data_IF_122750215587
#
_entry.id   IF_122750215587
#
_cell.length_a   1.000
_cell.length_b   1.000
_cell.length_c   1.000
_cell.angle_alpha   90.00
_cell.angle_beta   90.00
_cell.angle_gamma   90.00
#
_symmetry.space_group_name_H-M   'P 1'
#
loop_
_entity.id
_entity.type
_entity.pdbx_description
1 polymer ?
#
# COMPACT_ATOMS: atom_id res chain seq x y z
N UNK A 1 -7.90 16.21 14.69
CA UNK A 1 -7.45 15.08 13.76
C UNK A 1 -7.83 15.04 12.61
N UNK A 2 -6.83 15.48 11.61
CA UNK A 2 -6.92 15.84 10.03
C UNK A 2 -7.39 14.57 9.41
N UNK A 3 -8.30 14.50 8.79
CA UNK A 3 -8.59 13.14 7.96
C UNK A 3 -7.73 13.07 6.70
N UNK A 4 -7.16 11.51 6.88
CA UNK A 4 -6.10 10.94 5.49
C UNK A 4 -6.47 10.91 4.82
N UNK A 5 -5.98 11.47 3.80
CA UNK A 5 -6.24 12.00 2.40
C UNK A 5 -5.74 10.98 1.50
N UNK A 6 -6.53 10.62 0.16
CA UNK A 6 -6.71 9.11 -0.58
C UNK A 6 -5.20 8.79 -0.49
N UNK A 7 -4.29 9.94 -1.25
CA UNK A 7 -3.01 9.73 -1.18
C UNK A 7 -1.97 8.51 -0.57
N UNK A 8 -2.47 9.30 0.53
CA UNK A 8 -1.83 8.99 1.88
C UNK A 8 -2.31 7.31 2.48
N UNK A 9 -3.23 7.28 2.30
CA UNK A 9 -4.01 5.84 2.36
C UNK A 9 -3.33 4.68 1.73
N UNK A 10 -3.53 4.93 0.11
CA UNK A 10 -2.55 4.18 -0.56
C UNK A 10 -1.16 4.13 -0.86
N UNK A 11 -0.32 4.98 -0.34
CA UNK A 11 0.64 4.82 0.40
C UNK A 11 1.26 4.13 1.40
N UNK A 12 0.32 4.40 2.60
CA UNK A 12 0.50 3.39 4.10
C UNK A 12 0.16 2.07 3.62
N UNK A 13 -1.04 1.69 2.73
CA UNK A 13 -0.73 0.30 2.26
C UNK A 13 0.32 -0.36 1.48
N UNK A 14 0.81 0.07 0.52
CA UNK A 14 2.07 -0.08 0.27
C UNK A 14 3.19 -0.16 1.35
N UNK A 15 3.27 1.14 2.08
CA UNK A 15 4.86 0.91 2.86
C UNK A 15 4.41 -0.10 3.88
N UNK A 16 3.29 -0.61 4.03
CA UNK A 16 3.27 -1.91 4.81
C UNK A 16 3.66 -3.15 4.70
N UNK A 17 3.38 -3.10 3.05
CA UNK A 17 3.77 -4.21 2.11
C UNK A 17 5.07 -4.68 1.77
N UNK A 18 5.93 -3.37 1.92
CA UNK A 18 7.48 -3.34 1.47
C UNK A 18 8.18 -3.60 2.91
N UNK A 19 7.47 -3.20 4.04
CA UNK A 19 7.86 -3.18 5.29
C UNK A 19 8.07 -4.82 5.51
N UNK A 20 7.01 -5.46 5.32
CA UNK A 20 6.84 -6.78 5.61
C UNK A 20 7.89 -7.53 4.23
N UNK A 21 8.92 -7.31 3.74
CA UNK A 21 9.79 -8.44 3.20
C UNK A 21 8.77 -8.70 1.71
N UNK A 22 7.87 -7.17 1.59
CA UNK A 22 7.33 -7.32 0.24
C UNK A 22 6.34 -8.65 0.12
N UNK A 23 5.69 -9.06 1.14
CA UNK A 23 5.61 -10.41 0.83
C UNK A 23 4.53 -10.51 2.44
N UNK A 24 3.57 -10.20 2.53
CA UNK A 24 2.02 -10.47 3.31
C UNK A 24 0.74 -10.91 3.12
N UNK A 25 0.35 -11.52 4.06
CA UNK A 25 -0.93 -12.45 4.01
C UNK A 25 -2.05 -10.86 3.71
N UNK A 26 -3.43 -10.76 3.13
CA UNK A 26 -4.48 -10.08 3.27
C UNK A 26 -5.14 -9.91 4.09
N UNK A 27 -5.16 -10.80 5.31
CA UNK A 27 -5.26 -10.72 6.50
C UNK A 27 -4.82 -9.73 7.49
N UNK A 28 -3.59 -10.35 7.93
CA UNK A 28 -2.77 -9.28 8.42
C UNK A 28 -2.72 -7.51 7.65
N UNK A 29 -2.70 -7.74 6.60
CA UNK A 29 -2.56 -6.17 6.03
C UNK A 29 -3.52 -5.58 5.86
N UNK A 30 -4.94 -6.00 6.11
CA UNK A 30 -6.09 -4.90 6.56
C UNK A 30 -6.11 -4.65 7.92
N UNK A 31 -5.56 -5.49 8.97
CA UNK A 31 -5.51 -5.57 10.21
C UNK A 31 -4.62 -4.00 10.81
N UNK A 32 -3.23 -3.96 9.37
CA UNK A 32 -2.02 -2.83 10.13
C UNK A 32 -2.70 -1.53 9.39
N UNK A 33 -3.34 -1.99 8.16
CA UNK A 33 -4.00 -0.78 7.49
C UNK A 33 -4.60 0.44 8.53
N UNK A 34 -5.25 -0.03 9.95
CA UNK A 34 -6.31 1.18 10.19
C UNK A 34 -7.41 1.35 9.78
N UNK A 35 -7.75 0.40 8.67
CA UNK A 35 -9.06 0.86 7.98
C UNK A 35 -10.46 -0.23 7.83
N UNK A 36 -11.68 0.23 8.19
CA UNK A 36 -12.32 -0.68 7.88
C UNK A 36 -12.57 -1.39 7.03
N UNK A 37 -13.29 -2.68 7.09
CA UNK A 37 -12.99 -4.05 6.51
C UNK A 37 -13.53 -3.56 4.72
N UNK A 38 -14.51 -2.63 4.78
CA UNK A 38 -15.40 -2.10 3.94
C UNK A 38 -14.27 -1.01 2.85
N UNK A 39 -13.59 -0.22 3.42
CA UNK A 39 -13.06 0.88 2.81
C UNK A 39 -11.23 0.00 2.14
N UNK A 40 -10.90 -1.07 3.14
CA UNK A 40 -9.84 -1.82 2.96
C UNK A 40 -10.20 -2.66 1.68
N UNK A 41 -11.39 -3.04 1.60
CA UNK A 41 -11.54 -4.08 0.14
C UNK A 41 -11.67 -2.59 -0.72
N UNK A 42 -12.26 -1.45 -1.27
CA UNK A 42 -12.31 -0.74 -2.12
C UNK A 42 -10.86 -0.54 -2.34
N UNK A 43 -9.68 0.03 -1.81
CA UNK A 43 -8.75 0.55 -1.89
C UNK A 43 -7.99 -1.08 -2.38
N UNK A 44 -7.87 -1.79 -1.69
CA UNK A 44 -7.21 -3.04 -2.30
C UNK A 44 -7.41 -3.28 -3.52
N UNK A 45 -8.61 -3.95 -3.95
CA UNK A 45 -9.17 -3.96 -5.25
C UNK A 45 -8.61 -3.30 -6.13
N UNK A 46 -9.17 -1.92 -6.17
CA UNK A 46 -8.35 -0.40 -7.09
C UNK A 46 -7.12 -1.01 -6.90
N UNK A 47 -5.77 -1.36 -6.03
CA UNK A 47 -4.15 -1.58 -6.19
C UNK A 47 -4.08 -2.77 -7.06
N UNK A 48 -5.16 -3.63 -7.13
CA UNK A 48 -4.71 -4.56 -7.84
C UNK A 48 -4.73 -4.21 -9.25
N UNK A 49 -6.21 -3.60 -9.31
CA UNK A 49 -6.49 -3.08 -10.77
C UNK A 49 -6.07 -2.28 -11.33
N UNK A 50 -5.36 -1.70 -10.67
CA UNK A 50 -4.23 -0.66 -11.19
C UNK A 50 -2.61 -1.43 -11.05
N UNK A 51 -2.69 -2.54 -10.70
CA UNK A 51 -1.28 -3.00 -11.20
C UNK A 51 -0.29 -2.20 -9.99
N UNK A 52 -0.39 -1.89 -9.03
CA UNK A 52 0.67 -1.41 -7.61
C UNK A 52 0.48 -2.53 -6.97
N UNK A 53 -0.08 -3.78 -6.94
CA UNK A 53 0.01 -4.97 -5.89
C UNK A 53 -0.49 -6.44 -6.29
N UNK A 54 0.29 -7.32 -6.14
CA UNK A 54 -0.54 -8.59 -6.88
C UNK A 54 -0.53 -9.40 -5.80
N UNK A 55 -1.43 -10.32 -6.35
CA UNK A 55 -1.30 -11.48 -5.17
C UNK A 55 -0.55 -12.32 -6.10
N UNK A 56 0.28 -13.19 -4.97
CA UNK A 56 1.40 -14.70 -5.68
C UNK A 56 0.68 -15.61 -4.35
N UNK A 57 0.85 -16.70 -4.77
CA UNK A 57 0.53 -18.14 -4.06
C UNK A 57 2.00 -18.99 -3.68
N UNK A 58 1.99 -19.32 -2.59
CA UNK A 58 2.58 -20.32 -2.83
C UNK A 58 2.73 -21.63 -2.53
N UNK A 59 3.93 -22.69 -2.94
CA UNK A 59 3.85 -23.88 -3.09
C UNK A 59 2.41 -24.64 -1.79
N UNK A 60 1.89 -24.33 -0.58
CA UNK A 60 0.94 -24.55 -0.21
C UNK A 60 -0.55 -24.07 -0.47
N UNK A 61 -0.68 -23.40 -1.35
CA UNK A 61 -1.51 -22.42 -2.11
C UNK A 61 -2.18 -21.43 -1.09
N UNK A 62 -1.14 -20.97 -0.27
CA UNK A 62 -1.70 -19.82 0.74
C UNK A 62 -1.02 -18.18 -0.28
N UNK A 63 -2.03 -17.42 -0.12
CA UNK A 63 -2.44 -16.08 -0.98
C UNK A 63 -1.16 -15.08 -0.21
N UNK A 64 -0.56 -14.88 -0.51
CA UNK A 64 0.30 -13.54 -0.31
C UNK A 64 0.22 -12.21 -1.21
N UNK A 65 0.25 -11.23 -0.69
CA UNK A 65 0.18 -9.76 -1.28
C UNK A 65 1.88 -9.12 -1.29
N UNK A 66 2.10 -9.11 -2.70
CA UNK A 66 3.67 -7.75 -3.07
C UNK A 66 3.17 -6.89 -3.69
N UNK A 67 4.19 -5.68 -3.62
CA UNK A 67 4.22 -4.82 -4.70
C UNK A 67 4.84 -5.10 -5.95
N UNK A 68 4.35 -4.42 -7.22
CA UNK A 68 4.81 -4.34 -8.34
C UNK A 68 5.57 -3.16 -8.79
N UNK A 69 6.66 -3.00 -9.81
CA UNK A 69 7.25 -2.71 -9.81
C UNK A 69 6.95 -0.70 -9.93
N UNK A 70 5.35 -0.93 -10.44
CA UNK A 70 4.36 0.41 -10.12
C UNK A 70 4.00 0.99 -8.79
N UNK A 71 4.22 -0.40 -8.03
CA UNK A 71 3.84 -0.19 -6.39
C UNK A 71 5.01 0.41 -5.90
N UNK A 72 6.05 0.10 -6.38
CA UNK A 72 7.38 0.45 -5.51
C UNK A 72 8.04 2.10 -6.40
N UNK A 73 7.36 2.32 -7.93
CA UNK A 73 7.83 3.58 -8.17
C UNK A 73 6.84 4.64 -7.90
N UNK A 74 5.89 4.28 -7.26
CA UNK A 74 4.95 5.25 -6.35
C UNK A 74 5.02 5.72 -5.25
N UNK A 75 6.04 5.05 -4.27
CA UNK A 75 6.60 5.34 -2.87
C UNK A 75 7.80 6.06 -3.52
N UNK A 76 8.16 5.80 -4.33
CA UNK A 76 9.84 6.55 -4.68
C UNK A 76 8.64 8.11 -5.15
N UNK A 77 8.51 8.03 -5.90
CA UNK A 77 7.38 9.35 -5.92
C UNK A 77 6.90 10.30 -5.00
N UNK A 78 6.28 9.43 -4.18
CA UNK A 78 5.14 10.23 -2.78
C UNK A 78 6.78 10.94 -1.70
N UNK A 79 7.25 10.33 -1.98
CA UNK A 79 8.66 10.55 -1.09
C UNK A 79 8.98 11.54 -1.55
N UNK A 80 9.46 11.98 -2.73
CA UNK A 80 10.01 13.34 -3.46
C UNK A 80 9.33 14.12 -3.17
N UNK A 81 7.77 14.30 -3.36
CA UNK A 81 6.64 14.93 -3.28
C UNK A 81 6.62 15.63 -1.81
N UNK A 82 6.79 14.61 -1.01
CA UNK A 82 6.47 14.86 0.51
C UNK A 82 8.61 15.74 0.65
N UNK A 83 9.60 15.03 0.40
CA UNK A 83 10.63 15.77 0.77
C UNK A 83 10.78 17.60 0.07
N UNK A 84 9.75 17.39 -1.03
CA UNK A 84 9.88 19.03 -1.57
C UNK A 84 9.33 19.89 -0.84
N UNK A 85 7.93 19.12 -0.36
CA UNK A 85 6.69 20.14 0.27
C UNK A 85 7.45 20.47 1.99
N UNK A 86 8.94 19.66 2.70
CA UNK A 86 9.11 19.69 3.63
C UNK A 86 10.21 20.54 3.50
N UNK A 87 10.43 20.54 2.38
CA UNK A 87 12.09 21.66 1.70
C UNK A 87 11.35 22.95 2.01
N UNK A 88 10.19 23.50 1.69
CA UNK A 88 9.56 24.75 1.33
C UNK A 88 9.20 24.88 2.38
N UNK A 89 8.75 24.11 3.52
CA UNK A 89 7.96 24.03 5.03
C UNK A 89 6.57 24.48 4.45
N UNK A 90 6.26 23.58 3.49
CA UNK A 90 4.32 23.67 3.23
C UNK A 90 3.65 22.74 3.93
#
# INVERSE_FOLDING_TARGET
MKKRERLEVIKDILTIIKQKNNSIKRTPLLRYSNLSSQRFNEYYLELIEKNFIKEIQDKKGKTFVTLTDRGFRFLEKYSIIINFIDDFGL
#
